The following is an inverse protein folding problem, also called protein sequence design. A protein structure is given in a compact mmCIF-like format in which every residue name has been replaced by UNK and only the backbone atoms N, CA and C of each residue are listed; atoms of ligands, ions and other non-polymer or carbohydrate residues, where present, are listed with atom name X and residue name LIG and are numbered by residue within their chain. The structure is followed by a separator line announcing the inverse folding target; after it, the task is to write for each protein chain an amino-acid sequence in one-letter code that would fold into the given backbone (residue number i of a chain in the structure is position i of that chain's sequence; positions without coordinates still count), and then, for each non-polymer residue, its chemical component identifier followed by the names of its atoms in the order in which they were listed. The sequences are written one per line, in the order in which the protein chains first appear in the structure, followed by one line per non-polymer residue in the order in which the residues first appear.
data_IF_889973728739
#
_entry.id   IF_889973728739
#
_cell.length_a   1.000
_cell.length_b   1.000
_cell.length_c   1.000
_cell.angle_alpha   90.00
_cell.angle_beta   90.00
_cell.angle_gamma   90.00
#
_symmetry.space_group_name_H-M   'P 1'
#
loop_
_entity.id
_entity.type
_entity.pdbx_description
1 polymer ?
#
# COMPACT_ATOMS: atom_id res chain seq x y z
N UNK A 1 14.04 1.01 -22.88
CA UNK A 1 15.32 0.88 -22.68
C UNK A 1 15.80 0.33 -21.43
N UNK A 2 15.14 0.57 -20.03
CA UNK A 2 15.32 -0.34 -18.76
C UNK A 2 15.30 -1.59 -18.95
N UNK A 3 14.36 -2.12 -19.76
CA UNK A 3 13.79 -3.88 -20.00
C UNK A 3 14.54 -4.07 -20.98
N UNK A 4 15.30 -3.57 -22.04
CA UNK A 4 16.00 -4.16 -22.74
C UNK A 4 17.52 -4.09 -22.59
N UNK A 5 18.06 -3.17 -21.97
CA UNK A 5 18.98 -3.47 -20.86
C UNK A 5 19.08 -4.63 -19.82
N UNK A 6 17.92 -5.38 -19.45
CA UNK A 6 17.68 -6.64 -18.26
C UNK A 6 17.15 -7.76 -19.23
N UNK A 7 16.89 -7.69 -20.18
CA UNK A 7 16.25 -8.91 -20.90
C UNK A 7 17.86 -9.78 -21.42
N UNK A 8 19.48 -9.22 -21.35
CA UNK A 8 20.49 -10.06 -21.30
C UNK A 8 20.74 -10.23 -20.25
N UNK A 9 20.34 -10.06 -19.27
CA UNK A 9 20.86 -10.46 -17.33
C UNK A 9 20.55 -11.93 -17.56
N UNK A 10 20.26 -12.80 -18.23
CA UNK A 10 19.16 -14.03 -17.77
C UNK A 10 20.11 -15.58 -17.50
N UNK A 11 21.85 -14.90 -17.88
CA UNK A 11 22.66 -15.56 -17.42
C UNK A 11 23.94 -15.50 -16.15
N UNK A 12 23.32 -16.33 -15.68
CA UNK A 12 24.74 -17.32 -14.19
C UNK A 12 24.82 -16.57 -13.11
N UNK A 13 23.71 -15.19 -12.74
CA UNK A 13 23.58 -14.69 -11.84
C UNK A 13 23.61 -15.45 -10.34
N UNK A 14 24.11 -15.72 -9.89
CA UNK A 14 24.46 -16.96 -8.61
C UNK A 14 23.31 -16.01 -7.32
N UNK A 15 22.58 -16.63 -6.87
CA UNK A 15 21.96 -16.23 -5.22
C UNK A 15 21.35 -14.48 -5.24
N UNK A 16 22.13 -13.47 -4.74
CA UNK A 16 21.13 -12.62 -4.07
C UNK A 16 21.52 -11.33 -5.37
N UNK A 17 22.19 -11.55 -6.42
CA UNK A 17 22.45 -10.81 -7.70
C UNK A 17 20.87 -10.83 -8.78
N UNK A 18 20.79 -12.04 -8.58
CA UNK A 18 19.72 -12.42 -9.16
C UNK A 18 18.58 -12.08 -8.99
N UNK A 19 18.53 -12.30 -7.60
CA UNK A 19 16.90 -11.88 -6.98
C UNK A 19 16.91 -9.78 -7.42
N UNK A 20 18.24 -9.93 -6.87
CA UNK A 20 18.26 -7.82 -7.52
C UNK A 20 17.85 -7.75 -8.65
N UNK A 21 18.57 -8.06 -9.47
CA UNK A 21 17.68 -7.88 -10.77
C UNK A 21 16.20 -8.30 -11.25
N UNK A 22 15.65 -9.49 -10.61
CA UNK A 22 14.11 -10.44 -10.75
C UNK A 22 13.72 -9.05 -10.07
N UNK A 23 13.61 -8.48 -9.39
CA UNK A 23 13.12 -7.26 -8.08
C UNK A 23 13.13 -6.08 -9.22
N UNK A 24 14.23 -5.49 -9.71
CA UNK A 24 14.36 -4.21 -10.53
C UNK A 24 13.45 -4.44 -11.57
N UNK A 25 13.69 -6.22 -12.29
CA UNK A 25 12.78 -6.33 -13.32
C UNK A 25 11.05 -5.47 -13.05
N UNK A 26 10.80 -6.48 -12.24
CA UNK A 26 9.06 -6.31 -11.52
C UNK A 26 9.10 -4.80 -11.35
N UNK A 27 9.96 -4.08 -10.78
CA UNK A 27 9.68 -2.98 -10.46
C UNK A 27 9.76 -1.51 -11.95
N UNK A 28 10.73 -1.87 -12.92
CA UNK A 28 10.46 -1.59 -13.87
C UNK A 28 9.21 -1.42 -14.96
N UNK A 29 8.75 -3.18 -14.97
CA UNK A 29 7.50 -3.51 -15.15
C UNK A 29 6.18 -2.32 -15.01
N UNK A 30 6.19 -2.10 -13.39
CA UNK A 30 5.31 -1.49 -12.93
C UNK A 30 5.38 -0.38 -13.20
N UNK A 31 6.61 0.24 -13.42
CA UNK A 31 6.44 1.77 -14.20
C UNK A 31 6.17 2.06 -15.12
N UNK A 32 6.30 0.66 -16.24
CA UNK A 32 5.79 0.60 -17.50
C UNK A 32 4.26 0.46 -17.82
N UNK A 33 3.23 0.16 -16.79
CA UNK A 33 1.76 0.22 -16.66
C UNK A 33 1.87 -1.63 -16.97
N UNK A 34 2.68 -2.18 -16.80
CA UNK A 34 2.61 -3.71 -16.82
C UNK A 34 2.68 -4.46 -15.50
N UNK A 35 1.51 -4.58 -14.91
CA UNK A 35 1.63 -5.36 -13.37
C UNK A 35 1.31 -6.88 -13.96
N UNK A 36 0.96 -7.42 -14.63
CA UNK A 36 0.59 -8.93 -15.02
C UNK A 36 2.56 -8.91 -15.03
N UNK A 37 2.80 -8.93 -16.02
CA UNK A 37 4.02 -9.58 -16.05
C UNK A 37 5.43 -9.24 -15.23
N UNK A 38 4.86 -7.95 -14.24
CA UNK A 38 5.56 -7.81 -12.91
C UNK A 38 5.28 -8.48 -11.96
N UNK A 39 3.98 -9.00 -12.04
CA UNK A 39 3.29 -10.27 -10.95
C UNK A 39 3.78 -11.64 -10.81
N UNK A 40 4.21 -12.01 -12.80
CA UNK A 40 4.70 -13.09 -13.21
C UNK A 40 6.05 -13.16 -12.63
N UNK A 41 6.78 -12.04 -12.82
CA UNK A 41 8.45 -12.25 -12.70
C UNK A 41 8.54 -12.24 -11.08
N UNK A 42 7.50 -11.85 -10.40
CA UNK A 42 7.84 -12.19 -8.72
C UNK A 42 7.13 -13.33 -8.60
N UNK A 43 6.52 -14.15 -9.41
CA UNK A 43 5.94 -15.41 -8.64
C UNK A 43 6.47 -16.45 -8.22
N UNK A 44 7.67 -16.82 -8.54
CA UNK A 44 8.61 -17.71 -8.43
C UNK A 44 9.21 -17.07 -6.99
N UNK A 45 9.32 -16.29 -6.42
CA UNK A 45 9.94 -15.81 -5.60
C UNK A 45 10.87 -16.64 -3.99
N UNK A 46 11.43 -17.21 -4.39
CA UNK A 46 11.91 -18.16 -2.82
C UNK A 46 13.05 -18.04 -2.32
N UNK A 47 13.74 -16.88 -2.13
CA UNK A 47 14.72 -15.94 -1.24
C UNK A 47 13.89 -15.62 -0.62
N UNK A 48 14.64 -15.98 0.98
CA UNK A 48 14.01 -16.01 2.37
C UNK A 48 15.36 -14.44 2.79
N UNK A 49 16.19 -13.53 1.83
CA UNK A 49 16.97 -12.80 2.39
C UNK A 49 16.09 -11.58 3.02
N UNK A 50 16.65 -10.52 3.42
CA UNK A 50 15.96 -9.26 3.51
C UNK A 50 15.47 -8.75 2.13
N UNK A 51 15.49 -8.90 1.07
CA UNK A 51 14.34 -8.53 -0.15
C UNK A 51 13.04 -9.11 -0.11
N UNK A 52 12.87 -10.35 0.39
CA UNK A 52 11.58 -10.82 0.16
C UNK A 52 10.68 -10.12 0.70
N UNK A 53 10.41 -9.14 1.52
CA UNK A 53 9.26 -8.72 2.25
C UNK A 53 9.35 -7.57 1.13
N UNK A 54 9.88 -6.98 0.37
CA UNK A 54 9.83 -6.28 -0.17
C UNK A 54 9.42 -6.98 -2.06
N UNK A 55 10.16 -7.76 -2.13
CA UNK A 55 9.51 -8.29 -3.52
C UNK A 55 7.91 -8.90 -3.67
N UNK A 56 7.45 -9.65 -2.07
CA UNK A 56 6.38 -9.55 -1.70
C UNK A 56 5.30 -9.06 -1.92
N UNK A 57 5.83 -7.66 -1.30
CA UNK A 57 4.62 -6.15 -1.62
C UNK A 57 4.67 -6.12 -2.68
N UNK A 58 6.11 -5.91 -3.59
CA UNK A 58 5.68 -5.25 -5.28
C UNK A 58 5.15 -6.17 -6.05
N UNK A 59 4.65 -7.81 -5.69
CA UNK A 59 4.01 -8.59 -5.99
C UNK A 59 2.78 -8.06 -5.81
N UNK A 60 2.47 -8.22 -4.40
CA UNK A 60 1.17 -7.82 -4.10
C UNK A 60 0.15 -6.54 -4.96
N UNK A 61 1.00 -5.72 -5.17
CA UNK A 61 0.92 -4.32 -5.58
C UNK A 61 0.37 -4.46 -7.05
N UNK A 62 1.31 -5.28 -7.68
CA UNK A 62 1.38 -5.88 -9.02
C UNK A 62 0.02 -6.53 -9.26
N UNK A 63 -0.55 -7.77 -8.33
CA UNK A 63 -1.80 -8.12 -8.83
C UNK A 63 -2.85 -7.27 -8.37
N UNK A 64 -2.57 -6.36 -7.37
CA UNK A 64 -4.03 -5.33 -7.56
C UNK A 64 -4.28 -4.60 -8.78
N UNK A 65 -3.20 -4.06 -9.20
CA UNK A 65 -2.78 -3.80 -10.00
C UNK A 65 -3.81 -4.16 -11.80
N UNK A 66 -3.04 -5.38 -11.50
CA UNK A 66 -3.69 -6.33 -12.77
C UNK A 66 -5.08 -6.71 -12.48
N UNK A 67 -6.18 -6.52 -11.79
CA UNK A 67 -7.58 -7.03 -11.34
C UNK A 67 -7.44 -8.21 -10.72
N UNK A 68 -6.14 -8.92 -9.67
CA UNK A 68 -6.66 -9.84 -8.71
C UNK A 68 -6.15 -9.31 -7.70
N UNK A 69 -7.16 -8.49 -6.51
CA UNK A 69 -7.36 -7.73 -5.78
C UNK A 69 -7.13 -8.61 -4.58
N UNK A 70 -7.79 -10.16 -4.44
CA UNK A 70 -8.17 -11.06 -3.35
C UNK A 70 -6.84 -11.52 -3.29
N UNK A 71 -5.92 -11.58 -4.37
CA UNK A 71 -4.38 -12.27 -3.90
C UNK A 71 -4.07 -11.15 -3.45
N UNK A 72 -3.62 -10.36 -4.02
CA UNK A 72 -3.18 -9.04 -3.92
C UNK A 72 -3.29 -8.97 -2.34
N UNK A 73 -3.93 -8.52 -1.66
CA UNK A 73 -4.87 -8.56 -0.34
C UNK A 73 -3.91 -9.85 0.49
N UNK A 74 -4.11 -10.53 0.06
CA UNK A 74 -3.86 -11.59 0.98
C UNK A 74 -2.07 -11.29 1.43
N UNK A 75 -1.48 -11.22 0.44
CA UNK A 75 0.07 -10.72 -0.12
C UNK A 75 0.49 -9.61 0.92
N UNK A 76 -0.52 -8.65 0.83
CA UNK A 76 -0.55 -7.27 1.41
C UNK A 76 -0.61 -7.47 3.20
N UNK A 77 -1.60 -8.50 3.73
CA UNK A 77 -2.07 -8.74 4.68
C UNK A 77 -0.63 -9.55 5.13
N UNK A 78 -0.16 -10.06 4.80
CA UNK A 78 1.50 -11.61 5.12
C UNK A 78 2.24 -9.80 5.33
N UNK A 79 2.42 -9.12 4.42
CA UNK A 79 3.99 -8.53 4.59
C UNK A 79 3.02 -7.56 5.74
N UNK A 80 2.03 -6.85 6.24
CA UNK A 80 1.84 -5.82 6.86
C UNK A 80 1.94 -6.37 8.15
N UNK A 81 1.65 -7.86 8.39
CA UNK A 81 1.55 -8.32 9.59
C UNK A 81 2.60 -8.75 10.43
N UNK A 82 3.93 -9.03 9.46
CA UNK A 82 5.27 -9.57 9.83
C UNK A 82 5.76 -9.06 10.38
N UNK A 83 5.88 -9.36 11.90
CA UNK A 83 7.15 -8.82 12.26
C UNK A 83 8.66 -8.45 11.88
N UNK A 84 8.67 -9.48 11.11
CA UNK A 84 10.42 -9.40 10.42
C UNK A 84 10.19 -8.17 9.10
N UNK A 85 9.47 -8.01 8.87
CA UNK A 85 9.03 -7.11 7.86
C UNK A 85 9.70 -5.53 8.46
N UNK A 86 10.16 -4.75 7.72
CA UNK A 86 10.49 -3.48 8.21
C UNK A 86 9.62 -2.73 8.68
N UNK A 87 9.07 -1.69 9.41
CA UNK A 87 8.07 -1.33 9.75
C UNK A 87 7.56 0.04 9.09
N UNK A 88 8.20 0.37 8.04
CA UNK A 88 8.15 1.53 7.42
C UNK A 88 7.39 0.67 5.93
N UNK A 89 7.71 -0.69 5.55
CA UNK A 89 7.16 -1.74 4.58
C UNK A 89 5.93 -2.55 4.91
N UNK A 90 5.74 -2.65 6.57
CA UNK A 90 4.36 -2.91 7.04
C UNK A 90 3.50 -1.96 7.15
N UNK A 91 3.95 -0.54 7.20
CA UNK A 91 2.68 1.00 7.44
C UNK A 91 2.22 0.89 5.64
N UNK A 92 3.07 0.61 4.63
CA UNK A 92 2.96 0.75 3.56
C UNK A 92 2.05 -0.42 2.73
N UNK A 93 1.82 -1.54 3.18
CA UNK A 93 1.29 -2.33 3.18
C UNK A 93 0.34 -2.71 3.42
N UNK A 94 -0.22 -2.07 4.82
CA UNK A 94 -1.29 -1.65 5.56
C UNK A 94 -2.12 -0.64 4.38
N UNK A 95 -1.71 0.31 4.19
CA UNK A 95 -2.08 1.48 3.97
C UNK A 95 -2.75 1.09 2.12
N UNK A 96 -1.70 -0.05 1.66
CA UNK A 96 -2.24 0.00 -0.07
C UNK A 96 -3.35 -1.46 0.00
N UNK A 97 -3.29 -2.02 1.33
CA UNK A 97 -4.52 -2.97 1.15
C UNK A 97 -5.66 -2.20 1.55
N UNK A 98 -5.72 -1.37 2.78
CA UNK A 98 -6.75 0.02 3.36
C UNK A 98 -7.44 0.22 2.21
N UNK A 99 -6.93 1.25 1.22
CA UNK A 99 -7.04 1.78 -0.28
C UNK A 99 -7.68 0.72 -0.95
N UNK A 100 -6.73 -0.44 -1.45
CA UNK A 100 -7.82 -1.30 -2.12
C UNK A 100 -8.70 -1.74 -1.54
N UNK A 101 -9.06 -1.92 0.15
CA UNK A 101 -10.50 -2.20 0.32
C UNK A 101 -11.68 -1.11 0.17
N UNK A 102 -11.24 0.32 0.00
CA UNK A 102 -11.92 1.60 0.10
C UNK A 102 -12.30 1.23 -1.57
N UNK A 103 -11.76 0.86 -2.60
CA UNK A 103 -12.31 0.87 -4.08
C UNK A 103 -12.95 -0.74 -4.10
N UNK A 104 -12.88 -1.85 -3.38
CA UNK A 104 -13.96 -2.66 -3.64
C UNK A 104 -15.09 -2.44 -2.47
N UNK A 105 -15.17 -1.48 -1.56
CA UNK A 105 -16.78 -1.10 -0.94
C UNK A 105 -16.73 -2.17 0.42
N UNK A 106 -15.59 -2.26 1.10
CA UNK A 106 -15.24 -3.01 2.02
C UNK A 106 -14.70 -1.76 3.33
N UNK A 107 -15.31 -0.82 3.44
CA UNK A 107 -14.96 0.03 4.30
C UNK A 107 -14.37 -0.46 6.33
N UNK A 108 -15.12 -1.27 6.65
CA UNK A 108 -14.73 -2.19 7.82
C UNK A 108 -13.08 -2.64 7.41
N UNK A 109 -13.15 -3.52 6.83
CA UNK A 109 -11.48 -4.34 6.42
C UNK A 109 -10.86 -2.86 5.95
N UNK A 110 -11.27 -1.81 5.48
CA UNK A 110 -9.90 -0.86 5.49
C UNK A 110 -9.55 -0.43 6.39
N UNK A 111 -11.02 0.10 7.45
CA UNK A 111 -10.52 0.74 8.80
C UNK A 111 -9.62 0.03 9.91
N UNK A 112 -9.82 -0.94 9.34
CA UNK A 112 -9.04 -2.34 10.30
C UNK A 112 -7.36 -2.23 9.46
N UNK A 113 -7.21 -2.13 8.40
CA UNK A 113 -6.15 -1.79 8.05
C UNK A 113 -5.49 -0.66 8.13
N UNK A 114 -6.01 0.34 7.73
CA UNK A 114 -5.49 1.37 8.16
C UNK A 114 -5.28 1.69 10.06
N UNK A 115 -5.95 1.11 10.31
CA UNK A 115 -5.52 1.34 12.07
C UNK A 115 -4.45 0.63 12.47
N UNK A 116 -3.70 -0.51 11.74
CA UNK A 116 -2.45 -1.25 12.03
C UNK A 116 -1.30 0.13 11.75
N UNK A 117 -1.37 1.25 10.84
CA UNK A 117 -0.63 2.31 10.52
C UNK A 117 0.20 3.25 11.60
N UNK A 118 1.17 3.00 11.56
CA UNK A 118 1.82 3.99 13.28
C UNK A 118 1.54 5.18 12.80
N UNK A 119 1.32 5.49 14.09
CA UNK A 119 1.25 7.69 14.07
C UNK A 119 2.86 8.33 13.75
N UNK A 120 3.65 7.83 14.18
CA UNK A 120 5.03 7.89 13.90
C UNK A 120 5.80 7.61 12.93
N UNK A 121 5.01 7.27 11.87
CA UNK A 121 5.84 6.40 10.33
C UNK A 121 5.24 7.53 9.50
N UNK A 122 6.04 6.97 8.49
CA UNK A 122 5.86 7.99 7.34
C UNK A 122 4.79 8.27 6.69
N UNK A 123 3.83 6.83 6.93
CA UNK A 123 2.46 6.96 6.22
C UNK A 123 1.44 7.73 7.16
N UNK A 124 1.64 8.15 8.21
CA UNK A 124 0.65 8.55 9.72
C UNK A 124 -0.22 9.21 8.56
N UNK A 125 0.20 10.01 8.20
CA UNK A 125 -0.96 10.91 7.87
C UNK A 125 -2.04 10.86 6.08
N UNK A 126 -1.37 9.64 5.67
CA UNK A 126 -1.97 8.95 4.87
C UNK A 126 -3.17 7.97 5.60
N UNK A 127 -2.29 7.29 6.45
CA UNK A 127 -3.65 6.61 7.48
C UNK A 127 -4.62 6.85 7.72
N UNK A 128 -4.69 7.93 8.21
CA UNK A 128 -5.93 9.07 9.12
C UNK A 128 -6.63 9.46 8.32
N UNK A 129 -6.23 10.17 6.78
CA UNK A 129 -6.95 10.36 5.79
C UNK A 129 -7.77 8.95 5.76
N UNK A 130 -7.48 7.52 4.97
CA UNK A 130 -7.85 6.68 5.02
C UNK A 130 -8.73 6.00 5.73
N UNK A 131 -8.70 5.76 7.08
CA UNK A 131 -9.26 5.60 8.09
C UNK A 131 -10.90 6.85 8.74
N UNK A 132 -10.25 8.01 7.99
CA UNK A 132 -11.77 8.99 8.09
C UNK A 132 -12.71 8.14 6.77
N UNK A 133 -11.74 8.70 5.29
CA UNK A 133 -12.78 7.88 4.43
C UNK A 133 -13.24 6.41 4.80
N UNK A 134 -12.68 5.45 5.20
CA UNK A 134 -12.83 3.99 5.44
C UNK A 134 -14.40 4.60 6.86
N UNK A 135 -14.37 5.21 7.68
CA UNK A 135 -15.72 5.35 8.70
C UNK A 135 -16.90 6.36 7.71
N UNK A 136 -16.19 6.80 6.64
CA UNK A 136 -17.22 7.88 5.95
C UNK A 136 -17.83 6.75 4.77
N UNK A 137 -17.68 5.84 4.29
CA UNK A 137 -18.10 4.93 3.69
C UNK A 137 -18.99 3.86 3.82
N UNK A 138 -18.26 3.71 5.61
CA UNK A 138 -19.10 3.04 6.16
C UNK A 138 -20.32 3.69 7.11
N UNK A 139 -21.25 5.00 6.71
CA UNK A 139 -21.64 5.84 6.86
C UNK A 139 -21.77 6.04 8.34
N UNK A 140 -20.50 5.90 8.98
CA UNK A 140 -20.16 6.55 10.44
C UNK A 140 -19.48 8.24 10.32
N UNK A 141 -20.31 8.96 9.61
CA UNK A 141 -19.93 10.11 9.63
C UNK A 141 -18.94 10.89 10.83
N UNK A 142 -19.70 11.16 11.93
CA UNK A 142 -19.41 10.99 13.72
C UNK A 142 -17.65 10.27 13.70
N UNK A 143 -17.59 9.25 13.82
CA UNK A 143 -16.31 8.63 13.67
C UNK A 143 -15.32 9.11 12.56
N UNK A 144 -14.90 9.62 11.28
CA UNK A 144 -14.18 10.19 10.56
C UNK A 144 -14.05 11.20 11.08
N UNK A 145 -14.71 12.25 12.29
CA UNK A 145 -13.76 13.33 12.62
C UNK A 145 -13.05 13.32 13.43
N UNK A 146 -12.63 12.07 14.05
CA UNK A 146 -11.44 11.42 14.78
C UNK A 146 -10.19 11.58 14.18
N UNK A 147 -10.07 10.78 13.28
CA UNK A 147 -8.82 11.00 12.25
C UNK A 147 -8.46 11.80 11.47
N UNK A 148 -9.42 13.02 10.67
CA UNK A 148 -9.49 14.10 10.15
C UNK A 148 -8.84 15.18 11.14
N UNK A 149 -9.82 15.04 11.99
CA UNK A 149 -9.07 16.62 13.15
C UNK A 149 -7.70 16.29 13.37
N UNK A 150 -8.03 14.98 13.36
CA UNK A 150 -5.96 14.78 13.87
C UNK A 150 -5.54 15.39 12.83
N UNK A 151 -5.55 15.05 11.72
CA UNK A 151 -4.75 15.57 10.75
C UNK A 151 -4.57 17.25 10.66
N UNK A 152 -5.26 17.98 10.97
CA UNK A 152 -5.34 19.30 11.15
C UNK A 152 -4.41 19.62 11.94
N UNK A 153 -3.54 18.94 12.73
CA UNK A 153 -2.52 19.27 13.87
C UNK A 153 -1.44 18.75 13.27
N UNK A 154 -1.27 18.29 11.93
CA UNK A 154 -0.11 18.40 10.88
C UNK A 154 0.15 19.91 9.92
N UNK A 155 1.21 19.92 9.40
CA UNK A 155 1.39 21.15 8.21
C UNK A 155 0.40 21.13 7.47
N UNK A 156 -0.28 22.20 7.07
CA UNK A 156 -1.37 22.58 5.77
C UNK A 156 -0.65 21.96 4.42
N UNK A 157 0.83 21.81 4.18
CA UNK A 157 1.08 21.69 2.80
C UNK A 157 0.94 20.09 2.46
N UNK A 158 0.56 18.74 3.70
CA UNK A 158 0.37 18.07 2.97
C UNK A 158 -1.04 17.67 2.67
N UNK A 159 -0.65 16.83 1.26
CA UNK A 159 -2.05 16.64 0.65
C UNK A 159 -3.45 15.86 1.59
N UNK A 160 -2.93 15.17 2.44
CA UNK A 160 -3.79 14.59 3.38
C UNK A 160 -4.31 15.41 4.12
N UNK A 161 -3.69 16.29 4.69
CA UNK A 161 -4.07 17.83 5.22
C UNK A 161 -5.35 18.17 4.93
N UNK A 162 -4.57 18.92 3.30
CA UNK A 162 -5.61 19.54 2.89
C UNK A 162 -7.00 18.84 2.84
N UNK A 163 -6.99 17.65 2.01
CA UNK A 163 -8.11 16.95 1.73
C UNK A 163 -9.08 16.49 2.79
N UNK A 164 -8.32 16.16 4.13
CA UNK A 164 -9.30 16.35 5.45
C UNK A 164 -9.24 17.67 5.30
N UNK A 165 -9.13 19.18 5.49
CA UNK A 165 -9.35 20.22 5.43
C UNK A 165 -10.73 20.76 4.70
N UNK A 166 -11.05 19.64 3.66
CA UNK A 166 -12.02 20.13 2.93
C UNK A 166 -13.25 19.10 3.36
N UNK A 167 -12.86 17.59 3.72
CA UNK A 167 -13.90 16.91 3.77
C UNK A 167 -14.75 17.54 5.67
N UNK A 168 -13.61 17.68 6.41
CA UNK A 168 -14.59 17.60 7.90
C UNK A 168 -15.73 19.09 7.51
N UNK A 169 -15.90 20.00 7.29
CA UNK A 169 -16.65 20.92 7.59
C UNK A 169 -17.95 20.03 6.27
N UNK A 170 -17.92 19.52 5.00
CA UNK A 170 -18.92 18.59 4.41
C UNK A 170 -19.34 17.67 6.06
N UNK A 171 -18.70 16.82 6.99
CA UNK A 171 -19.71 16.07 7.69
C UNK A 171 -19.97 16.75 9.05
N UNK A 172 -19.36 18.16 8.84
CA UNK A 172 -20.16 18.78 10.53
C UNK A 172 -21.49 19.34 9.78
N UNK A 173 -21.50 19.83 8.67
CA UNK A 173 -22.92 20.05 8.07
C UNK A 173 -24.43 18.94 7.98
N UNK A 174 -23.34 17.90 7.93
CA UNK A 174 -24.72 16.39 7.97
C UNK A 174 -24.61 16.02 9.33
N UNK A 175 -24.02 16.45 10.32
CA UNK A 175 -23.83 15.68 11.87
C UNK A 175 -24.39 16.65 12.48
N UNK A 176 -24.44 17.63 12.73
CA UNK A 176 -25.18 19.25 13.22
C UNK A 176 -27.07 19.35 12.94
#
# INVERSE_FOLDING_TARGET
ETLEVLEPVELETRGTLRDEVQLLRALALLALDRPDAAADTLAGWESKDGMAPFAHFNRAVALVRSGRPDEGLTLLDTVGRDPVTPAPLRDRANLAAGYSLLETREPDRAAERFGRIRLEGPYATQGLLGAGWAAADAGRLEAALGPWTRLTTQPAFDPAVQEALIALPYVYAQTL
#
